data_IF_804884298987
#
_entry.id   IF_804884298987
#
_cell.length_a   1.000
_cell.length_b   1.000
_cell.length_c   1.000
_cell.angle_alpha   90.00
_cell.angle_beta   90.00
_cell.angle_gamma   90.00
#
_symmetry.space_group_name_H-M   'P 1'
#
loop_
_entity.id
_entity.type
_entity.pdbx_description
1 polymer ?
#
# COMPACT_ATOMS: atom_id res chain seq x y z
N UNK A 1 -8.63 15.47 3.17
CA UNK A 1 -8.64 15.30 4.40
C UNK A 1 -7.63 13.72 4.46
N UNK A 2 -6.82 13.90 5.91
CA UNK A 2 -5.69 12.72 5.79
C UNK A 2 -6.65 12.09 6.63
N UNK A 3 -7.17 10.31 6.32
CA UNK A 3 -7.94 9.59 7.21
C UNK A 3 -6.88 8.46 8.05
N UNK A 4 -5.45 8.31 7.05
CA UNK A 4 -4.67 7.20 7.67
C UNK A 4 -3.31 7.72 7.39
N UNK A 5 -2.46 8.02 8.41
CA UNK A 5 -0.92 7.76 8.13
C UNK A 5 0.05 6.52 8.21
N UNK A 6 0.64 5.73 7.94
CA UNK A 6 1.55 4.86 7.29
C UNK A 6 3.00 4.83 6.89
N UNK A 7 3.82 4.51 8.09
CA UNK A 7 4.99 4.45 7.99
C UNK A 7 5.14 3.30 8.00
N UNK A 8 6.42 2.65 7.26
CA UNK A 8 7.14 1.83 6.60
C UNK A 8 8.48 1.96 7.72
N UNK A 9 9.22 0.67 8.16
CA UNK A 9 10.62 1.12 8.51
C UNK A 9 10.97 0.08 9.12
N UNK A 10 12.09 0.75 9.83
CA UNK A 10 12.99 -0.33 10.60
C UNK A 10 12.79 -0.13 12.17
N UNK A 11 12.62 -1.27 13.03
CA UNK A 11 12.59 -0.91 14.73
C UNK A 11 13.67 -1.12 15.13
N UNK A 12 14.59 -0.81 15.76
CA UNK A 12 15.81 -0.79 16.41
C UNK A 12 15.84 -0.50 18.08
N UNK A 13 15.58 -1.49 18.68
CA UNK A 13 15.21 -0.98 20.09
C UNK A 13 13.90 -0.19 20.40
N UNK A 14 14.30 0.67 21.04
CA UNK A 14 12.89 1.46 21.50
C UNK A 14 12.54 2.54 19.95
N UNK A 15 13.47 2.65 19.02
CA UNK A 15 13.58 3.74 18.09
C UNK A 15 12.99 3.01 16.90
N UNK A 16 11.98 3.70 15.87
CA UNK A 16 11.38 3.28 14.60
C UNK A 16 11.84 4.71 14.17
N UNK A 17 12.80 4.01 12.88
CA UNK A 17 13.29 4.99 11.43
C UNK A 17 12.63 4.50 10.47
N UNK A 18 11.77 5.71 10.08
CA UNK A 18 10.48 5.61 9.25
C UNK A 18 11.70 5.58 7.55
N UNK A 19 11.73 4.39 6.59
CA UNK A 19 12.06 4.67 5.22
C UNK A 19 10.88 5.20 4.36
N UNK A 20 9.68 5.10 4.94
CA UNK A 20 8.79 5.65 3.68
C UNK A 20 7.64 6.08 4.35
N UNK A 21 6.54 6.94 3.81
CA UNK A 21 5.76 7.56 4.54
C UNK A 21 4.62 7.91 3.68
N UNK A 22 3.41 7.11 3.92
CA UNK A 22 1.96 7.06 2.66
C UNK A 22 0.97 7.64 3.87
N UNK A 23 -0.01 8.15 2.92
CA UNK A 23 -1.10 8.73 3.09
C UNK A 23 -2.70 8.52 2.65
N UNK A 24 -3.21 7.93 3.28
CA UNK A 24 -4.75 8.04 2.73
C UNK A 24 -5.34 9.05 2.87
N UNK A 25 -5.83 9.34 1.86
CA UNK A 25 -6.10 10.70 1.59
C UNK A 25 -7.95 10.62 1.15
N UNK A 26 -8.74 11.27 1.81
CA UNK A 26 -10.42 11.48 1.02
C UNK A 26 -10.19 11.57 -0.41
N UNK A 27 -10.23 13.27 -0.35
CA UNK A 27 -10.48 14.09 -1.31
C UNK A 27 -9.08 14.05 -2.45
N UNK A 28 -9.51 14.14 -3.91
CA UNK A 28 -10.87 13.99 -4.53
C UNK A 28 -11.75 12.90 -4.74
N UNK A 29 -10.79 11.94 -4.05
CA UNK A 29 -11.51 10.49 -4.26
C UNK A 29 -10.33 9.71 -3.40
N UNK A 30 -10.80 8.24 -2.59
CA UNK A 30 -10.03 7.71 -1.91
C UNK A 30 -9.05 7.04 -2.14
N UNK A 31 -7.51 7.80 -1.60
CA UNK A 31 -6.09 7.24 -2.76
C UNK A 31 -5.20 7.04 -1.58
N UNK A 32 -4.37 6.07 -1.59
CA UNK A 32 -2.85 6.25 -0.90
C UNK A 32 -2.11 6.93 -1.98
N UNK A 33 -1.38 7.82 -1.12
CA UNK A 33 0.22 8.61 -1.77
C UNK A 33 0.81 8.72 -0.78
N UNK A 34 1.83 8.00 -1.64
CA UNK A 34 3.56 8.43 -0.99
C UNK A 34 4.36 9.89 -0.87
N UNK A 35 4.99 9.76 0.34
CA UNK A 35 5.74 11.21 0.94
C UNK A 35 6.94 11.00 0.06
N UNK A 36 7.74 11.96 0.29
CA UNK A 36 9.22 11.62 0.78
C UNK A 36 10.08 13.01 1.57
N UNK A 37 10.36 12.51 2.13
CA UNK A 37 11.15 14.09 2.88
C UNK A 37 12.18 14.60 1.74
N UNK A 38 12.08 16.15 1.63
CA UNK A 38 12.68 16.53 1.19
C UNK A 38 13.70 17.80 2.32
N UNK A 39 15.02 17.49 1.87
CA UNK A 39 16.14 17.16 2.46
C UNK A 39 16.48 18.46 2.49
N UNK A 40 15.51 19.84 1.77
CA UNK A 40 16.01 20.83 1.51
C UNK A 40 14.94 21.95 1.94
N UNK A 41 13.76 21.57 2.41
CA UNK A 41 12.69 22.47 3.11
C UNK A 41 12.20 21.80 4.34
N UNK A 42 13.10 20.56 4.98
CA UNK A 42 11.97 19.83 5.80
C UNK A 42 10.45 19.49 5.67
N UNK A 43 10.22 19.95 4.56
CA UNK A 43 8.55 19.68 4.24
C UNK A 43 8.38 18.09 3.74
N UNK A 44 7.42 17.65 3.81
CA UNK A 44 7.08 16.76 3.16
C UNK A 44 6.72 16.67 1.53
N UNK A 45 7.10 15.80 0.64
CA UNK A 45 6.52 16.26 -0.94
C UNK A 45 5.82 15.11 -1.00
N UNK A 46 4.59 15.12 -2.11
CA UNK A 46 4.26 14.18 -2.91
C UNK A 46 4.98 13.67 -3.86
N UNK A 47 5.49 12.09 -3.95
CA UNK A 47 5.99 11.82 -5.03
C UNK A 47 5.77 11.76 -6.50
N UNK A 48 4.34 12.41 -6.63
CA UNK A 48 3.74 11.99 -7.09
C UNK A 48 2.63 10.93 -7.64
N UNK A 49 3.12 9.56 -7.13
CA UNK A 49 2.21 8.38 -7.37
C UNK A 49 1.05 8.05 -6.31
N UNK A 50 0.02 7.53 -6.97
CA UNK A 50 -1.32 7.74 -6.33
C UNK A 50 -1.71 6.75 -6.83
N UNK A 51 -2.30 5.78 -5.74
CA UNK A 51 -3.40 4.68 -5.45
C UNK A 51 -4.64 4.87 -5.46
N UNK A 52 -5.61 4.71 -6.09
CA UNK A 52 -7.05 4.96 -5.73
C UNK A 52 -7.65 4.13 -4.96
N UNK A 53 -8.35 3.89 -4.18
CA UNK A 53 -8.76 2.63 -3.38
C UNK A 53 -10.40 2.66 -3.02
N UNK A 54 -10.77 1.41 -2.95
CA UNK A 54 -12.26 1.32 -2.19
C UNK A 54 -12.23 2.20 -0.54
N UNK A 55 -13.45 2.81 0.46
CA UNK A 55 -12.36 2.25 1.43
C UNK A 55 -13.80 1.51 1.91
N UNK A 56 -13.99 0.52 1.06
CA UNK A 56 -14.85 -0.78 1.81
C UNK A 56 -13.80 -1.81 1.27
N UNK A 57 -12.99 -1.77 0.93
CA UNK A 57 -12.20 -3.11 0.23
C UNK A 57 -11.34 -3.49 1.76
N UNK A 58 -11.58 -4.63 1.67
CA UNK A 58 -11.21 -5.37 2.61
C UNK A 58 -9.70 -5.68 2.12
N UNK A 59 -8.68 -5.36 1.71
CA UNK A 59 -7.49 -5.35 1.36
C UNK A 59 -6.83 -3.68 1.44
N UNK A 60 -7.53 -3.22 1.51
CA UNK A 60 -6.77 -1.48 1.88
C UNK A 60 -5.20 -1.42 2.01
N UNK A 61 -4.56 -2.11 3.18
CA UNK A 61 -3.43 -2.07 3.10
C UNK A 61 -2.31 -2.95 2.21
N UNK A 62 -3.25 -4.20 2.28
CA UNK A 62 -2.78 -4.88 1.11
C UNK A 62 -2.36 -4.67 -0.08
N UNK A 63 -3.31 -4.10 -1.07
CA UNK A 63 -2.83 -2.87 -1.70
C UNK A 63 -1.61 -2.37 -2.04
N UNK A 64 -1.69 -1.05 -0.75
CA UNK A 64 -0.97 -0.26 -0.86
C UNK A 64 0.41 -0.76 -0.47
N UNK A 65 0.89 -1.88 -0.10
CA UNK A 65 2.24 -3.42 0.15
C UNK A 65 2.18 -3.54 -1.25
N UNK A 66 1.33 -4.38 -2.16
CA UNK A 66 1.66 -4.66 -3.19
C UNK A 66 2.31 -3.43 -4.30
N UNK A 67 1.41 -2.39 -4.21
CA UNK A 67 1.51 -1.12 -4.70
C UNK A 67 3.01 -1.02 -4.61
N UNK A 68 3.31 0.11 -3.94
CA UNK A 68 4.79 0.85 -3.42
C UNK A 68 5.94 0.03 -2.81
N UNK A 69 5.33 -1.36 -2.30
CA UNK A 69 6.56 -2.37 -0.98
C UNK A 69 6.77 -3.58 -1.51
N UNK A 70 6.61 -3.71 -3.05
CA UNK A 70 6.72 -5.13 -3.66
C UNK A 70 8.44 -5.51 -3.27
N UNK A 71 9.18 -4.67 -3.10
CA UNK A 71 10.71 -4.71 -2.98
C UNK A 71 10.74 -5.68 -1.61
N UNK A 72 10.16 -5.18 -0.50
CA UNK A 72 10.00 -5.02 1.30
C UNK A 72 8.91 -7.06 1.00
N UNK A 73 8.03 -7.35 0.26
CA UNK A 73 7.76 -8.10 0.53
C UNK A 73 8.54 -9.76 0.47
N UNK A 74 8.11 -10.82 1.38
CA UNK A 74 9.23 -11.88 1.63
C UNK A 74 8.88 -12.68 0.86
N UNK A 75 8.08 -12.81 -0.29
CA UNK A 75 8.40 -13.88 -1.31
C UNK A 75 8.12 -13.21 -2.74
N UNK A 76 8.86 -11.96 -3.28
CA UNK A 76 8.93 -11.16 -3.71
C UNK A 76 9.32 -11.53 -5.09
N UNK A 77 9.76 -12.94 -5.41
CA UNK A 77 9.72 -13.41 -7.16
C UNK A 77 8.62 -14.14 -7.32
N UNK A 78 7.51 -14.52 -6.36
CA UNK A 78 6.42 -15.47 -6.77
C UNK A 78 5.60 -14.43 -6.84
N UNK A 79 5.88 -13.08 -5.79
CA UNK A 79 4.83 -12.13 -6.05
C UNK A 79 4.68 -11.25 -7.23
N UNK A 80 5.72 -10.92 -7.95
CA UNK A 80 6.48 -10.48 -9.23
C UNK A 80 6.05 -11.25 -10.10
N UNK A 81 5.76 -12.28 -9.78
CA UNK A 81 5.43 -13.55 -11.52
C UNK A 81 3.96 -13.38 -11.26
N UNK A 82 3.30 -13.47 -10.03
CA UNK A 82 1.67 -13.13 -9.98
C UNK A 82 1.37 -12.18 -10.53
N UNK A 83 2.01 -11.09 -10.32
CA UNK A 83 1.58 -9.34 -10.88
C UNK A 83 1.95 -9.70 -12.53
N UNK A 84 3.00 -10.13 -12.92
CA UNK A 84 3.03 -9.94 -14.34
C UNK A 84 1.75 -10.21 -15.37
N UNK A 85 0.77 -11.14 -14.98
CA UNK A 85 -0.40 -11.10 -16.09
C UNK A 85 -1.04 -9.93 -15.96
N UNK A 86 -1.12 -9.09 -15.05
CA UNK A 86 -1.93 -7.91 -14.76
C UNK A 86 -0.99 -6.78 -15.34
N UNK A 87 0.10 -7.01 -15.26
CA UNK A 87 1.31 -5.86 -15.81
C UNK A 87 1.27 -5.78 -17.62
N UNK A 88 1.05 -6.78 -17.88
CA UNK A 88 1.02 -7.16 -19.42
C UNK A 88 -0.64 -6.60 -19.87
N UNK A 89 -1.57 -6.99 -19.01
CA UNK A 89 -2.88 -6.66 -19.75
C UNK A 89 -3.10 -4.77 -19.20
N UNK A 90 -2.45 -4.23 -18.17
CA UNK A 90 -2.93 -2.83 -17.96
C UNK A 90 -2.00 -2.31 -19.11
N UNK A 91 -2.76 -1.47 -20.34
CA UNK A 91 -2.21 -0.84 -21.46
C UNK A 91 -1.60 0.56 -20.68
N UNK A 92 -0.57 0.80 -20.15
CA UNK A 92 0.29 1.94 -20.22
C UNK A 92 -0.72 3.38 -20.68
N UNK A 93 -1.44 3.98 -20.24
CA UNK A 93 -2.23 5.41 -20.38
C UNK A 93 -0.62 6.25 -21.53
N UNK A 94 -1.18 6.38 -22.58
CA UNK A 94 0.13 7.28 -23.52
C UNK A 94 0.74 8.55 -22.16
N UNK A 95 1.28 8.42 -21.17
CA UNK A 95 1.53 10.06 -20.83
C UNK A 95 2.67 9.30 -19.54
N UNK A 96 2.36 7.97 -19.30
CA UNK A 96 3.34 7.43 -17.74
C UNK A 96 4.43 7.20 -17.88
N UNK A 97 5.27 7.67 -18.68
CA UNK A 97 6.43 7.47 -19.04
C UNK A 97 7.42 7.75 -17.82
N UNK A 98 7.97 7.03 -16.74
CA UNK A 98 9.07 6.80 -16.28
C UNK A 98 9.28 5.36 -15.46
N UNK A 99 10.12 4.48 -14.98
CA UNK A 99 10.26 3.94 -14.31
C UNK A 99 9.28 2.53 -14.13
N UNK A 100 9.81 1.59 -15.29
CA UNK A 100 9.89 0.45 -15.19
C UNK A 100 10.07 -0.71 -13.88
N UNK A 101 9.51 -0.41 -12.81
CA UNK A 101 9.37 -1.42 -11.55
C UNK A 101 8.62 -1.32 -10.70
N UNK A 102 7.76 -0.43 -10.61
CA UNK A 102 6.63 0.06 -9.35
C UNK A 102 5.24 0.46 -9.70
N UNK A 103 4.82 0.04 -10.69
CA UNK A 103 3.23 0.49 -11.84
C UNK A 103 2.45 -0.97 -12.20
N UNK A 104 2.64 -1.60 -11.42
CA UNK A 104 1.41 -2.47 -12.22
C UNK A 104 0.55 -2.42 -11.77
N UNK A 105 -0.24 -2.27 -9.97
CA UNK A 105 -1.69 -2.19 -10.03
C UNK A 105 -2.02 -0.63 -10.21
N UNK A 106 -2.75 -1.31 -11.60
CA UNK A 106 -3.95 -0.25 -11.78
C UNK A 106 -4.81 0.32 -10.06
N UNK A 107 -5.79 0.77 -10.85
CA UNK A 107 -6.47 1.04 -9.76
C UNK A 107 -7.19 0.21 -8.89
N UNK A 108 -7.07 -0.72 -7.96
CA UNK A 108 -7.35 -2.22 -7.77
C UNK A 108 -9.40 -1.94 -7.83
N UNK A 109 -9.91 -1.09 -7.85
CA UNK A 109 -11.53 -1.22 -7.91
C UNK A 109 -11.45 -1.54 -9.48
N UNK A 110 -10.70 -0.89 -10.85
CA UNK A 110 -10.90 -1.15 -11.80
C UNK A 110 -10.33 -2.30 -12.27
N UNK A 111 -9.14 -3.67 -11.59
CA UNK A 111 -9.01 -4.48 -11.63
C UNK A 111 -10.30 -5.48 -11.59
N UNK A 112 -10.79 -5.20 -10.33
CA UNK A 112 -12.02 -5.68 -9.81
C UNK A 112 -13.25 -6.12 -10.68
N UNK A 113 -13.05 -5.65 -11.53
CA UNK A 113 -14.53 -5.21 -12.89
C UNK A 113 -13.94 -6.32 -14.10
N UNK A 114 -13.31 -6.86 -14.20
CA UNK A 114 -12.59 -7.76 -15.28
C UNK A 114 -12.02 -9.06 -14.32
N UNK A 115 -12.86 -9.56 -14.69
CA UNK A 115 -12.52 -11.30 -14.18
C UNK A 115 -11.31 -12.03 -14.00
N UNK A 116 -11.00 -11.89 -15.39
CA UNK A 116 -9.27 -12.69 -15.02
C UNK A 116 -8.54 -11.99 -14.42
N UNK A 117 -8.16 -10.39 -14.33
CA UNK A 117 -7.55 -10.23 -14.26
C UNK A 117 -7.45 -9.53 -11.97
N UNK A 118 -9.13 -10.15 -11.81
CA UNK A 118 -9.56 -10.18 -10.71
C UNK A 118 -8.53 -11.39 -9.63
N UNK A 119 -8.73 -12.44 -10.71
CA UNK A 119 -8.09 -13.58 -9.97
C UNK A 119 -6.48 -13.63 -10.00
N UNK A 120 -6.05 -12.93 -10.85
CA UNK A 120 -4.73 -12.39 -10.56
C UNK A 120 -4.40 -11.89 -9.53
N UNK A 121 -4.98 -10.64 -9.31
CA UNK A 121 -5.12 -9.51 -7.74
C UNK A 121 -5.55 -10.66 -6.79
N UNK A 122 -6.51 -11.44 -6.86
CA UNK A 122 -6.75 -12.64 -5.51
C UNK A 122 -5.39 -13.17 -4.78
N UNK A 123 -5.12 -13.95 -5.84
CA UNK A 123 -3.83 -14.74 -5.89
C UNK A 123 -2.39 -13.92 -5.45
N UNK A 124 -2.61 -12.75 -5.58
CA UNK A 124 -1.23 -11.71 -5.14
C UNK A 124 -1.98 -11.44 -3.99
N UNK A 125 -2.90 -11.05 -3.12
CA UNK A 125 -3.19 -10.59 -2.21
C UNK A 125 -2.69 -12.10 -1.29
N UNK A 126 -3.61 -12.88 -1.55
CA UNK A 126 -3.07 -13.88 -0.71
C UNK A 126 -1.40 -14.46 -0.03
N UNK A 127 -0.77 -13.85 -1.39
CA UNK A 127 0.61 -14.63 -1.22
C UNK A 127 1.62 -13.74 -0.44
N UNK A 128 0.93 -12.39 -0.46
CA UNK A 128 1.44 -11.47 0.24
C UNK A 128 0.84 -11.74 1.52
N UNK A 129 -0.15 -11.88 1.52
CA UNK A 129 -0.99 -11.99 3.44
C UNK A 129 0.00 -13.28 4.09
N UNK A 130 -0.33 -14.41 3.40
CA UNK A 130 0.35 -15.20 3.43
C UNK A 130 2.54 -15.15 3.88
N UNK A 131 2.92 -14.75 2.58
CA UNK A 131 4.36 -14.94 2.92
C UNK A 131 4.71 -13.66 3.79
N UNK A 132 3.91 -12.22 4.34
CA UNK A 132 4.53 -11.22 4.80
C UNK A 132 5.29 -10.19 4.35
N UNK A 133 5.45 -9.55 5.12
CA UNK A 133 6.36 -7.78 4.44
C UNK A 133 7.35 -7.82 5.98
N UNK A 134 8.41 -7.62 4.87
CA UNK A 134 10.04 -7.36 5.65
C UNK A 134 10.11 -5.99 6.38
N UNK A 135 8.94 -5.34 6.46
CA UNK A 135 9.36 -3.83 7.08
C UNK A 135 8.38 -3.76 8.63
N UNK A 136 8.91 -3.18 9.57
CA UNK A 136 7.77 -2.68 10.33
C UNK A 136 6.91 -1.61 10.11
N UNK A 137 5.72 -1.81 10.40
CA UNK A 137 4.32 -0.84 10.14
C UNK A 137 3.58 0.02 11.30
N UNK A 138 4.13 1.38 11.28
CA UNK A 138 3.84 2.01 12.38
C UNK A 138 2.18 2.48 11.78
N UNK A 139 0.69 2.44 11.64
CA UNK A 139 -0.08 2.96 11.39
C UNK A 139 -1.05 3.74 12.61
N UNK A 140 -1.31 5.30 12.08
CA UNK A 140 -1.97 6.51 12.53
C UNK A 140 -3.24 6.31 12.00
N UNK A 141 -4.46 6.32 12.74
CA UNK A 141 -6.08 6.58 12.15
C UNK A 141 -6.02 8.11 12.57
N UNK A 142 -6.94 9.22 11.60
CA UNK A 142 -6.93 10.26 12.10
C UNK A 142 -8.79 10.11 11.92
N UNK A 143 -9.14 9.01 11.55
CA UNK A 143 -10.74 8.65 11.19
C UNK A 143 -11.19 7.50 11.67
N UNK A 144 -12.25 7.75 13.07
CA UNK A 144 -12.81 6.06 13.58
C UNK A 144 -13.39 4.98 12.54
N UNK A 145 -13.87 5.63 11.22
CA UNK A 145 -14.83 4.54 10.62
C UNK A 145 -14.15 3.97 9.60
N UNK A 146 -12.33 3.91 9.59
CA UNK A 146 -11.78 2.83 9.27
C UNK A 146 -10.85 2.38 10.04
N UNK A 147 -10.55 2.17 11.38
CA UNK A 147 -9.88 1.73 12.08
C UNK A 147 -10.25 0.13 12.18
N UNK A 148 -11.26 -0.18 12.45
CA UNK A 148 -12.06 -1.79 12.47
C UNK A 148 -11.66 -2.46 10.94
N UNK A 149 -11.85 -1.50 9.72
CA UNK A 149 -11.20 -2.39 8.53
C UNK A 149 -9.56 -2.33 8.44
N UNK A 150 -8.67 -1.33 8.86
CA UNK A 150 -7.44 -0.92 8.48
C UNK A 150 -6.56 -2.30 9.33
N UNK A 151 -7.34 -2.21 10.41
CA UNK A 151 -6.90 -3.27 11.85
C UNK A 151 -6.63 -5.05 11.28
N UNK A 152 -8.00 -5.48 11.09
CA UNK A 152 -8.29 -6.36 9.91
C UNK A 152 -7.30 -6.88 8.77
N UNK A 153 -6.86 -5.73 8.25
CA UNK A 153 -6.07 -5.75 7.02
C UNK A 153 -4.83 -6.26 7.36
N UNK A 154 -3.74 -5.56 8.74
CA UNK A 154 -3.01 -5.77 9.36
C UNK A 154 -2.48 -7.01 9.89
N UNK A 155 -3.81 -7.52 11.22
CA UNK A 155 -3.84 -8.97 11.15
C UNK A 155 -3.64 -10.21 10.10
N UNK A 156 -4.16 -9.76 9.30
CA UNK A 156 -4.33 -10.71 8.18
C UNK A 156 -2.80 -10.86 7.44
N UNK A 157 -2.17 -9.77 7.88
CA UNK A 157 -1.14 -10.29 7.10
C UNK A 157 0.00 -11.19 8.13
N UNK A 158 0.71 -12.28 7.53
CA UNK A 158 0.99 -13.43 8.40
C UNK A 158 2.90 -12.60 9.11
N UNK A 159 2.76 -12.71 10.43
CA UNK A 159 4.31 -11.97 11.05
C UNK A 159 4.38 -10.69 10.27
N UNK A 160 3.43 -9.78 10.43
CA UNK A 160 3.63 -8.36 10.05
C UNK A 160 3.93 -8.00 11.55
N UNK A 161 4.98 -7.30 11.71
CA UNK A 161 5.03 -6.53 13.09
C UNK A 161 4.59 -5.19 12.53
N UNK A 162 3.43 -4.63 13.63
CA UNK A 162 2.54 -3.41 13.40
C UNK A 162 2.67 -2.38 14.90
N UNK A 163 2.29 -1.59 15.19
CA UNK A 163 1.95 -0.61 16.02
C UNK A 163 0.70 0.28 15.27
N UNK A 164 -0.54 0.28 15.94
CA UNK A 164 -1.52 1.31 15.51
C UNK A 164 -2.10 2.31 16.62
N UNK A 165 -2.10 3.05 16.19
CA UNK A 165 -2.57 4.47 16.54
C UNK A 165 -4.22 4.78 16.47
N UNK A 166 -4.97 4.65 17.16
CA UNK A 166 -6.95 5.18 16.93
C UNK A 166 -6.88 7.05 17.02
N UNK A 167 -7.85 7.19 16.30
CA UNK A 167 -8.29 8.58 16.59
C UNK A 167 -9.05 8.94 17.82
N UNK A 168 -9.04 7.76 18.54
CA UNK A 168 -9.58 8.03 19.78
C UNK A 168 -8.61 7.96 21.11
N UNK A 169 -8.96 9.07 22.14
CA UNK A 169 -7.82 8.72 23.46
C UNK A 169 -8.32 7.51 23.85
#
# INVERSE_FOLDING_TARGET
>A
MPLVTMLWGRQEGQSFYPEKIFWLLENPHPHWVETVKDNLKLDFRESGFRQFVSLSSRHLVTDAMLMFGLEYAVERERLIESLNPIRLTVRVKPGSFLGISHHFLGAPFEIEHDEVLREFLKNSRRLLEEGGFGLNVVLISHNPFVEDLVLENLERICSLSYRFYGARP
#
